data_IF_611527564141
#
_entry.id   IF_611527564141
#
_cell.length_a   1.000
_cell.length_b   1.000
_cell.length_c   1.000
_cell.angle_alpha   90.00
_cell.angle_beta   90.00
_cell.angle_gamma   90.00
#
_symmetry.space_group_name_H-M   'P 1'
#
loop_
_entity.id
_entity.type
_entity.pdbx_description
1 polymer ?
#
# COMPACT_ATOMS: atom_id res chain seq x y z
N UNK A 1 -15.13 -13.88 13.05
CA UNK A 1 -14.38 -12.71 12.29
C UNK A 1 -14.11 -11.88 13.39
N UNK A 2 -12.56 -11.50 13.15
CA UNK A 2 -12.38 -10.11 14.11
C UNK A 2 -12.48 -8.94 12.98
N UNK A 3 -13.36 -8.58 13.29
CA UNK A 3 -13.13 -6.60 12.98
C UNK A 3 -12.37 -6.39 13.10
N UNK A 4 -11.06 -5.51 11.91
CA UNK A 4 -10.28 -5.16 12.18
C UNK A 4 -10.71 -3.92 12.44
N UNK A 5 -10.35 -2.65 13.59
CA UNK A 5 -10.25 -1.70 14.04
C UNK A 5 -9.84 -0.83 13.13
N UNK A 6 -10.10 -0.08 12.47
CA UNK A 6 -9.66 1.38 11.96
C UNK A 6 -9.13 2.41 12.74
N UNK A 7 -8.00 2.95 13.42
CA UNK A 7 -7.55 3.72 14.10
C UNK A 7 -8.26 5.56 13.71
N UNK A 8 -8.90 5.98 13.16
CA UNK A 8 -9.13 7.16 12.56
C UNK A 8 -8.61 8.43 13.28
N UNK A 9 -9.06 8.60 14.65
CA UNK A 9 -8.90 9.75 15.50
C UNK A 9 -7.84 9.43 16.67
N UNK A 10 -6.77 9.67 17.50
CA UNK A 10 -6.45 9.69 18.34
C UNK A 10 -6.44 10.97 19.30
N UNK A 11 -7.08 11.39 20.18
CA UNK A 11 -6.91 12.87 21.12
C UNK A 11 -5.78 13.09 21.51
N UNK A 12 -5.03 14.11 21.98
CA UNK A 12 -4.08 14.78 22.38
C UNK A 12 -3.20 14.29 23.54
N UNK A 13 -4.52 13.84 24.57
CA UNK A 13 -4.48 12.67 25.58
C UNK A 13 -4.16 11.11 25.78
N UNK A 14 -4.19 10.72 24.52
CA UNK A 14 -4.35 9.48 24.22
C UNK A 14 -5.28 8.24 24.92
N UNK A 15 -6.65 8.92 25.62
CA UNK A 15 -7.43 8.74 26.34
C UNK A 15 -8.68 8.27 25.12
N UNK A 16 -8.73 8.51 24.18
CA UNK A 16 -9.72 8.43 23.07
C UNK A 16 -9.49 7.89 21.81
N UNK A 17 -9.10 6.90 21.38
CA UNK A 17 -8.90 6.13 19.75
C UNK A 17 -10.36 5.41 19.31
N UNK A 18 -9.97 6.52 18.08
CA UNK A 18 -11.56 6.13 17.64
C UNK A 18 -11.32 5.03 16.19
N UNK A 19 -11.50 3.78 17.62
CA UNK A 19 -10.76 2.36 16.26
C UNK A 19 -12.92 2.11 15.79
N UNK A 20 -12.80 1.65 14.75
CA UNK A 20 -14.11 1.24 13.86
C UNK A 20 -13.66 0.42 12.90
N UNK A 21 -14.68 -0.73 12.48
CA UNK A 21 -14.88 -1.36 11.76
C UNK A 21 -14.79 -0.79 10.60
N UNK A 22 -14.03 -0.85 9.20
CA UNK A 22 -14.04 -1.05 8.37
C UNK A 22 -15.50 -1.94 7.30
N UNK A 23 -16.84 -1.46 7.17
CA UNK A 23 -17.45 -2.47 6.45
C UNK A 23 -17.65 -1.60 5.07
N UNK A 24 -18.14 -1.83 3.85
CA UNK A 24 -17.79 -1.43 2.59
C UNK A 24 -17.19 -0.27 2.36
N UNK A 25 -15.54 -0.44 2.59
CA UNK A 25 -15.26 1.43 2.49
C UNK A 25 -15.49 2.66 3.46
N UNK A 26 -16.54 2.44 4.24
CA UNK A 26 -16.67 3.28 5.15
C UNK A 26 -16.86 3.11 6.62
N UNK A 27 -16.92 4.19 7.36
CA UNK A 27 -17.21 4.03 9.11
C UNK A 27 -18.61 4.20 9.19
N UNK A 28 -18.72 3.10 10.18
CA UNK A 28 -20.49 3.32 10.78
C UNK A 28 -20.15 3.41 12.92
N UNK A 29 -20.72 5.09 13.31
CA UNK A 29 -20.61 4.34 14.38
C UNK A 29 -22.16 4.58 14.88
N UNK A 30 -21.85 3.81 16.60
CA UNK A 30 -23.67 4.49 17.09
C UNK A 30 -23.35 5.58 18.02
N UNK A 31 -24.62 5.90 18.21
CA UNK A 31 -25.17 7.40 18.50
C UNK A 31 -23.91 7.32 20.22
N UNK A 32 -24.20 5.72 20.64
CA UNK A 32 -23.26 5.91 22.33
C UNK A 32 -21.69 6.00 21.56
N UNK A 33 -21.14 6.06 20.78
CA UNK A 33 -19.80 6.03 20.66
C UNK A 33 -19.85 7.72 20.06
N UNK A 34 -20.42 8.08 19.31
CA UNK A 34 -20.09 9.48 19.01
C UNK A 34 -20.76 10.79 20.44
N UNK A 35 -21.09 9.80 21.44
CA UNK A 35 -20.96 10.36 22.55
C UNK A 35 -19.86 10.72 23.18
N UNK A 36 -19.53 9.46 23.55
CA UNK A 36 -17.91 9.27 23.77
C UNK A 36 -16.84 9.96 23.17
N UNK A 37 -17.02 9.36 21.60
CA UNK A 37 -16.13 10.20 21.24
C UNK A 37 -16.04 12.25 21.12
N UNK A 38 -17.10 12.54 21.64
CA UNK A 38 -17.23 13.92 21.31
C UNK A 38 -17.37 14.76 22.55
N UNK A 39 -17.47 13.53 23.88
CA UNK A 39 -17.61 13.65 25.34
C UNK A 39 -18.95 14.88 25.19
N UNK A 40 -19.98 14.32 24.84
CA UNK A 40 -21.26 15.24 24.81
C UNK A 40 -22.06 14.55 24.90
N UNK A 41 -23.51 14.80 26.02
CA UNK A 41 -24.21 14.23 26.49
C UNK A 41 -25.67 14.10 25.20
N UNK A 42 -26.22 12.67 24.92
CA UNK A 42 -26.55 12.04 24.14
C UNK A 42 -27.52 12.82 23.38
N UNK A 43 -28.54 14.08 24.76
CA UNK A 43 -29.52 15.07 23.75
C UNK A 43 -28.99 15.85 23.03
N UNK A 44 -27.49 16.64 23.17
CA UNK A 44 -27.31 17.62 22.09
C UNK A 44 -26.54 16.75 20.79
N UNK A 45 -26.17 15.08 20.86
CA UNK A 45 -25.58 14.59 19.83
C UNK A 45 -26.89 14.31 18.67
N UNK A 46 -28.05 13.78 19.87
CA UNK A 46 -29.26 13.44 18.65
C UNK A 46 -29.56 14.96 18.09
N UNK A 47 -29.65 15.89 18.71
CA UNK A 47 -30.25 17.02 18.26
C UNK A 47 -29.25 17.43 17.07
N UNK A 48 -28.00 17.40 16.75
CA UNK A 48 -27.47 17.44 16.09
C UNK A 48 -27.38 16.51 14.65
N UNK A 49 -27.33 15.44 14.95
CA UNK A 49 -27.95 14.27 14.15
C UNK A 49 -29.52 14.62 13.22
N UNK A 50 -30.19 14.66 14.24
CA UNK A 50 -31.42 15.17 13.30
C UNK A 50 -31.38 16.29 12.64
N UNK A 51 -30.84 17.68 12.98
CA UNK A 51 -30.41 18.80 12.58
C UNK A 51 -29.41 18.45 10.62
N UNK A 52 -28.81 17.59 11.09
CA UNK A 52 -27.71 17.02 9.90
C UNK A 52 -28.82 16.38 8.80
N UNK A 53 -29.69 15.44 8.97
CA UNK A 53 -30.50 14.78 7.90
C UNK A 53 -31.84 16.00 7.78
N UNK A 54 -31.51 16.84 8.47
CA UNK A 54 -32.61 17.67 7.74
C UNK A 54 -32.27 18.81 7.12
N UNK A 55 -30.72 18.93 7.07
CA UNK A 55 -30.44 20.34 6.50
C UNK A 55 -29.71 19.88 5.40
N UNK A 56 -28.43 18.89 5.58
CA UNK A 56 -27.03 18.11 5.03
C UNK A 56 -27.49 16.73 4.25
N UNK A 57 -28.06 15.81 4.65
CA UNK A 57 -26.81 14.53 4.47
C UNK A 57 -29.13 13.73 4.50
N UNK A 58 -28.98 12.92 3.26
CA UNK A 58 -29.75 11.90 3.04
C UNK A 58 -29.60 11.03 4.02
N UNK A 59 -31.15 10.43 5.22
CA UNK A 59 -31.48 9.44 5.88
C UNK A 59 -30.80 7.83 5.54
N UNK A 60 -31.71 7.76 4.25
CA UNK A 60 -31.45 6.71 3.72
C UNK A 60 -30.03 5.70 3.26
N UNK A 61 -28.94 6.41 3.20
CA UNK A 61 -27.46 6.31 2.62
C UNK A 61 -26.43 6.39 3.59
N UNK A 62 -27.13 7.23 5.15
CA UNK A 62 -26.15 7.53 6.31
C UNK A 62 -26.91 6.82 7.81
N UNK A 63 -27.80 6.40 7.47
CA UNK A 63 -28.10 5.54 8.52
C UNK A 63 -28.86 3.98 8.64
N UNK A 64 -27.93 3.00 9.36
CA UNK A 64 -28.40 1.85 9.11
C UNK A 64 -28.86 1.31 10.78
N UNK A 65 -29.85 0.04 10.56
CA UNK A 65 -30.26 -0.24 11.45
C UNK A 65 -29.46 -1.96 12.18
N UNK A 66 -28.77 -2.20 12.81
CA UNK A 66 -28.05 -3.51 13.21
C UNK A 66 -28.84 -4.48 14.28
N UNK A 67 -29.14 -5.61 14.41
CA UNK A 67 -29.76 -6.21 14.89
C UNK A 67 -28.06 -6.97 15.52
N UNK A 68 -27.82 -6.47 17.06
CA UNK A 68 -27.26 -6.97 17.89
C UNK A 68 -27.95 -8.20 18.60
N UNK A 69 -26.40 -8.71 19.09
CA UNK A 69 -26.83 -10.44 19.71
C UNK A 69 -26.80 -9.52 21.24
N UNK A 70 -28.17 -10.25 21.91
CA UNK A 70 -28.51 -9.70 23.05
C UNK A 70 -29.35 -7.87 23.07
N UNK A 71 -29.49 -7.62 22.14
CA UNK A 71 -30.42 -6.37 22.52
C UNK A 71 -31.76 -7.17 21.28
N UNK A 72 -33.00 -6.68 22.38
CA UNK A 72 -33.82 -6.48 22.04
C UNK A 72 -34.99 -5.49 20.93
N UNK A 73 -34.19 -4.17 20.50
CA UNK A 73 -33.93 -3.40 19.18
C UNK A 73 -33.11 -3.47 18.33
N UNK A 74 -32.84 -3.13 17.30
CA UNK A 74 -32.25 -2.61 16.82
C UNK A 74 -31.54 -1.72 16.64
N UNK A 75 -29.53 -1.43 16.45
CA UNK A 75 -29.15 -0.05 17.28
C UNK A 75 -29.08 0.16 15.60
N UNK A 76 -28.84 1.80 15.77
CA UNK A 76 -28.73 2.61 14.87
C UNK A 76 -26.96 3.34 14.70
N UNK A 77 -26.78 2.94 13.26
CA UNK A 77 -25.34 3.40 12.98
C UNK A 77 -25.35 4.46 11.99
N UNK A 78 -24.56 5.38 12.11
CA UNK A 78 -24.08 6.59 11.43
C UNK A 78 -23.16 6.24 10.59
N UNK A 79 -23.08 7.04 9.20
CA UNK A 79 -21.99 6.84 8.59
C UNK A 79 -21.05 7.86 8.95
N UNK A 80 -19.71 7.77 8.06
CA UNK A 80 -18.52 9.00 8.80
C UNK A 80 -19.03 10.19 8.24
N UNK A 81 -20.10 10.94 6.85
CA UNK A 81 -20.62 11.78 6.70
C UNK A 81 -21.18 12.46 8.26
N UNK A 82 -21.63 11.97 8.76
CA UNK A 82 -22.42 11.82 9.89
C UNK A 82 -21.57 12.49 10.99
N UNK A 83 -20.39 11.62 11.28
CA UNK A 83 -19.26 11.16 12.33
C UNK A 83 -18.75 13.03 12.26
N UNK A 84 -18.65 13.40 10.51
CA UNK A 84 -17.91 14.75 10.32
C UNK A 84 -18.66 15.29 10.34
N UNK A 85 -19.82 15.80 9.90
CA UNK A 85 -20.84 16.50 10.46
C UNK A 85 -21.22 17.10 11.79
N UNK A 86 -21.08 16.12 12.92
CA UNK A 86 -21.43 16.14 13.82
C UNK A 86 -19.89 16.86 14.51
N UNK A 87 -18.93 16.21 14.10
CA UNK A 87 -17.68 16.85 14.86
C UNK A 87 -17.31 18.62 14.24
N UNK A 88 -18.00 18.82 13.25
CA UNK A 88 -17.86 20.07 13.33
C UNK A 88 -18.91 20.86 13.92
N UNK A 89 -19.97 20.54 13.90
CA UNK A 89 -21.00 21.22 14.85
C UNK A 89 -21.02 21.69 16.43
N UNK A 90 -20.31 20.19 16.88
CA UNK A 90 -20.30 20.04 18.15
C UNK A 90 -19.33 20.81 19.23
N UNK A 91 -20.13 21.85 19.97
CA UNK A 91 -18.98 22.08 20.99
C UNK A 91 -18.27 21.80 22.12
N UNK A 92 -17.44 21.47 22.10
CA UNK A 92 -16.33 20.46 23.32
C UNK A 92 -15.44 20.34 22.50
N UNK A 93 -14.06 20.22 23.89
CA UNK A 93 -13.12 20.08 23.78
C UNK A 93 -12.43 19.40 22.27
N UNK A 94 -12.95 17.79 22.39
CA UNK A 94 -12.72 16.97 21.91
C UNK A 94 -13.58 17.20 20.28
N UNK A 95 -14.38 18.14 20.33
CA UNK A 95 -14.93 18.63 18.73
C UNK A 95 -13.96 19.83 18.03
N UNK A 96 -12.79 20.46 19.26
CA UNK A 96 -12.05 21.24 18.56
C UNK A 96 -10.70 20.55 18.19
N UNK A 97 -10.65 19.68 18.89
CA UNK A 97 -9.49 18.48 18.67
C UNK A 97 -9.67 17.86 17.14
N UNK A 98 -10.83 17.48 17.13
CA UNK A 98 -11.63 16.98 16.02
C UNK A 98 -11.18 17.62 14.62
N UNK A 99 -11.94 18.95 14.38
CA UNK A 99 -11.71 19.85 13.85
C UNK A 99 -10.33 20.06 13.40
N UNK A 100 -9.39 20.67 14.37
CA UNK A 100 -8.10 20.68 14.01
C UNK A 100 -7.50 19.72 13.71
N UNK A 101 -7.79 18.32 13.81
CA UNK A 101 -6.97 17.08 13.21
C UNK A 101 -7.68 17.19 11.42
N UNK A 102 -9.41 17.23 11.02
CA UNK A 102 -9.49 17.06 9.85
C UNK A 102 -9.29 18.16 8.62
N UNK A 103 -9.00 19.60 9.74
CA UNK A 103 -8.31 20.50 8.62
C UNK A 103 -6.97 20.61 8.09
N UNK A 104 -6.11 19.91 9.44
CA UNK A 104 -5.09 19.47 9.07
C UNK A 104 -4.80 18.26 7.82
N UNK A 105 -5.76 17.59 7.88
CA UNK A 105 -5.50 16.28 6.62
C UNK A 105 -6.03 17.24 4.88
N UNK A 106 -7.25 17.63 5.41
CA UNK A 106 -7.62 18.77 4.18
C UNK A 106 -6.35 19.56 3.93
N UNK A 107 -5.80 20.24 4.65
CA UNK A 107 -4.46 21.05 3.82
C UNK A 107 -3.30 20.21 3.43
N UNK A 108 -2.95 19.12 3.97
CA UNK A 108 -2.08 18.38 3.62
C UNK A 108 -2.53 17.70 1.98
N UNK A 109 -3.71 17.42 2.19
CA UNK A 109 -4.75 17.16 0.58
C UNK A 109 -4.16 18.05 -0.38
N UNK A 110 -4.82 19.43 -0.01
CA UNK A 110 -4.77 20.55 -0.38
C UNK A 110 -3.12 21.34 -1.24
N UNK A 111 -2.00 21.03 -0.10
CA UNK A 111 -0.91 21.64 -0.55
C UNK A 111 0.22 20.31 -1.21
N UNK A 112 -0.19 18.98 -0.73
CA UNK A 112 1.15 18.44 -1.19
C UNK A 112 0.15 17.47 -2.09
N UNK A 113 -0.97 16.99 -2.12
CA UNK A 113 -1.63 16.49 -3.41
C UNK A 113 -1.97 15.11 -2.90
N UNK A 114 -1.89 15.19 -1.33
CA UNK A 114 -2.26 13.58 -0.73
C UNK A 114 -2.33 14.03 0.82
N UNK A 115 -3.18 13.04 1.21
CA UNK A 115 -3.47 13.20 3.15
C UNK A 115 -2.57 11.59 3.47
N UNK A 116 -1.61 11.83 4.40
CA UNK A 116 -1.57 10.07 4.91
C UNK A 116 -1.99 10.25 6.57
N UNK A 117 -2.83 8.92 6.36
CA UNK A 117 -2.87 8.47 7.97
C UNK A 117 -1.92 7.74 8.18
N UNK A 118 -1.22 8.39 9.53
CA UNK A 118 -0.10 8.05 10.22
C UNK A 118 -0.59 7.16 11.09
N UNK A 119 -1.45 6.70 11.86
CA UNK A 119 -2.04 5.22 12.52
C UNK A 119 -2.05 4.43 11.53
N UNK A 120 -2.70 4.33 10.51
CA UNK A 120 -2.97 3.36 9.51
C UNK A 120 -1.34 2.77 9.11
N UNK A 121 -0.53 4.19 8.54
CA UNK A 121 0.83 3.67 8.41
C UNK A 121 1.55 3.09 9.31
N UNK A 122 1.63 3.47 10.88
CA UNK A 122 1.74 2.81 11.76
C UNK A 122 1.71 1.22 11.47
N UNK A 123 0.80 1.01 11.15
CA UNK A 123 0.34 -0.46 11.06
C UNK A 123 1.17 -1.19 9.78
N UNK A 124 1.33 -0.73 8.44
CA UNK A 124 2.38 -0.39 7.68
C UNK A 124 3.33 -1.03 7.87
N UNK A 125 4.23 -0.50 9.04
CA UNK A 125 5.29 -0.91 9.69
C UNK A 125 6.85 -0.67 8.91
N UNK A 126 7.58 -1.56 8.17
CA UNK A 126 8.82 -1.31 7.88
C UNK A 126 8.97 -0.40 6.24
N UNK A 127 7.82 -1.08 5.79
CA UNK A 127 7.45 -0.29 4.34
C UNK A 127 7.77 0.86 4.62
N UNK A 128 6.48 1.62 5.27
CA UNK A 128 6.87 3.38 5.38
C UNK A 128 8.19 3.71 6.40
N UNK A 129 8.88 3.11 6.97
CA UNK A 129 10.23 3.29 7.14
C UNK A 129 10.88 3.28 6.09
N UNK A 130 11.06 2.67 4.96
CA UNK A 130 11.65 2.67 3.81
C UNK A 130 11.35 3.78 3.39
N UNK A 131 9.86 4.23 3.22
CA UNK A 131 9.42 5.16 2.18
C UNK A 131 9.99 6.40 2.97
N UNK A 132 9.71 7.07 4.21
CA UNK A 132 10.36 7.94 4.67
C UNK A 132 11.66 8.19 4.39
N UNK A 133 12.15 7.20 4.12
CA UNK A 133 13.91 7.66 3.97
C UNK A 133 14.52 8.33 2.57
N UNK A 134 13.18 7.44 1.82
CA UNK A 134 12.94 7.88 0.52
C UNK A 134 12.44 9.24 -0.33
N UNK A 135 12.03 9.73 0.96
CA UNK A 135 10.46 10.35 0.50
C UNK A 135 10.86 12.08 -0.21
N UNK A 136 12.50 12.63 0.02
CA UNK A 136 13.10 13.41 -0.70
C UNK A 136 13.09 12.85 -2.07
N UNK A 137 12.76 12.32 -2.42
CA UNK A 137 13.30 11.37 -3.46
C UNK A 137 11.80 10.80 -4.28
N UNK A 138 10.42 10.37 -3.81
CA UNK A 138 9.36 10.36 -4.57
C UNK A 138 8.72 11.23 -4.75
N UNK A 139 8.07 11.34 -5.57
CA UNK A 139 6.89 12.13 -6.15
C UNK A 139 5.62 11.92 -5.41
N UNK A 140 4.61 12.42 -5.53
CA UNK A 140 3.24 11.92 -4.38
C UNK A 140 2.52 11.29 -5.23
N UNK A 141 2.43 10.79 -6.66
CA UNK A 141 2.63 10.09 -7.59
C UNK A 141 2.46 8.55 -7.61
N UNK A 142 4.03 8.45 -7.43
CA UNK A 142 4.86 7.10 -7.01
C UNK A 142 4.50 6.71 -5.73
N UNK A 143 4.38 7.83 -4.05
CA UNK A 143 3.84 7.30 -3.27
C UNK A 143 2.65 7.09 -3.30
N UNK A 144 1.56 7.26 -4.23
CA UNK A 144 0.09 6.95 -3.90
C UNK A 144 0.16 5.58 -5.15
N UNK A 145 0.30 5.40 -5.39
CA UNK A 145 0.80 4.16 -6.46
C UNK A 145 1.24 2.70 -5.60
N UNK A 146 2.28 3.47 -4.88
CA UNK A 146 2.70 1.87 -3.95
C UNK A 146 1.94 1.58 -2.79
N UNK A 147 1.53 2.97 -2.24
CA UNK A 147 0.08 2.49 -1.27
C UNK A 147 -0.91 2.34 -1.95
N UNK A 148 -1.55 2.72 -3.17
CA UNK A 148 -3.18 1.85 -3.38
C UNK A 148 -2.86 0.38 -3.99
N UNK A 149 -1.57 -0.29 -4.13
CA UNK A 149 -1.35 -1.50 -4.64
C UNK A 149 -1.15 -2.66 -3.49
N UNK A 150 -0.33 -1.42 -2.34
CA UNK A 150 -0.01 -2.43 -1.09
C UNK A 150 -1.26 -2.35 -0.06
N UNK A 151 -2.33 -1.57 -0.20
CA UNK A 151 -3.16 -1.52 0.81
C UNK A 151 -4.39 -3.09 0.21
N UNK A 152 -4.56 -3.52 -0.84
CA UNK A 152 -4.78 -4.69 -1.55
C UNK A 152 -4.07 -6.18 -0.97
N UNK A 153 -2.70 -5.87 -1.09
CA UNK A 153 -1.53 -6.42 -0.24
C UNK A 153 -1.98 -6.72 0.91
N UNK A 154 -2.00 -5.56 2.00
CA UNK A 154 -2.08 -6.10 3.48
C UNK A 154 -3.05 -7.21 3.51
N UNK A 155 -4.48 -6.77 3.40
CA UNK A 155 -5.34 -7.71 3.69
C UNK A 155 -5.08 -9.63 3.17
N UNK A 156 -4.30 -9.27 1.95
CA UNK A 156 -3.62 -10.78 1.87
C UNK A 156 -2.49 -11.11 2.95
N UNK A 157 -1.89 -10.51 3.38
CA UNK A 157 -1.03 -10.30 4.58
C UNK A 157 -1.36 -10.69 5.87
N UNK A 158 -2.53 -10.08 6.65
CA UNK A 158 -3.34 -10.20 7.40
C UNK A 158 -4.20 -11.93 7.38
N UNK A 159 -4.46 -12.02 6.13
CA UNK A 159 -4.78 -13.54 5.76
C UNK A 159 -3.96 -14.82 5.76
N UNK A 160 -2.14 -14.19 5.62
CA UNK A 160 -1.37 -14.95 5.32
C UNK A 160 -1.21 -15.32 6.87
N UNK A 161 -0.83 -14.24 7.65
CA UNK A 161 -0.92 -14.25 9.55
C UNK A 161 -1.61 -15.16 10.08
N UNK A 162 -3.08 -15.18 9.52
CA UNK A 162 -3.90 -16.05 10.31
C UNK A 162 -3.88 -17.49 9.75
N UNK A 163 -3.24 -17.73 9.08
CA UNK A 163 -3.40 -19.18 8.32
C UNK A 163 -4.73 -19.66 7.15
N UNK A 164 -5.43 -17.92 7.03
CA UNK A 164 -6.51 -18.02 5.94
C UNK A 164 -6.31 -18.07 4.57
N UNK A 165 -5.07 -17.53 4.08
CA UNK A 165 -5.12 -17.43 2.63
C UNK A 165 -4.92 -18.84 2.02
N UNK A 166 -5.35 -18.79 1.40
CA UNK A 166 -4.82 -19.96 0.22
C UNK A 166 -3.76 -19.63 -0.47
N UNK A 167 -2.69 -20.00 -1.00
CA UNK A 167 -1.18 -20.06 -1.33
C UNK A 167 -1.97 -19.47 -3.16
N UNK A 168 -1.86 -18.43 -3.54
CA UNK A 168 -1.93 -17.97 -4.95
C UNK A 168 -1.77 -19.14 -5.83
N UNK A 169 -2.14 -19.61 -7.07
CA UNK A 169 -1.65 -20.57 -7.90
C UNK A 169 -0.63 -19.53 -8.16
N UNK A 170 0.24 -19.08 -7.95
CA UNK A 170 1.62 -18.63 -8.97
C UNK A 170 2.05 -19.29 -10.27
N UNK A 171 1.76 -18.44 -11.17
CA UNK A 171 2.09 -18.50 -12.65
C UNK A 171 3.86 -19.26 -12.51
N UNK A 172 3.75 -20.28 -13.46
CA UNK A 172 5.03 -20.99 -13.67
C UNK A 172 6.02 -19.95 -14.86
N UNK A 173 7.05 -19.90 -14.31
CA UNK A 173 7.87 -19.19 -15.39
C UNK A 173 8.25 -20.12 -16.79
N UNK A 174 7.81 -19.28 -17.79
CA UNK A 174 7.80 -20.40 -18.77
C UNK A 174 8.97 -19.98 -19.42
N UNK A 175 9.60 -19.21 -18.89
CA UNK A 175 10.86 -18.44 -20.09
C UNK A 175 12.13 -18.39 -19.12
N UNK A 176 12.98 -19.14 -19.44
CA UNK A 176 14.67 -18.53 -18.84
C UNK A 176 15.28 -17.36 -19.04
N UNK A 177 15.63 -16.69 -18.59
CA UNK A 177 16.48 -15.36 -18.59
C UNK A 177 17.65 -15.68 -18.59
N UNK A 178 18.30 -15.21 -20.08
CA UNK A 178 19.97 -15.58 -20.28
C UNK A 178 20.90 -14.00 -20.06
N UNK A 179 21.86 -14.71 -20.07
CA UNK A 179 22.66 -13.28 -19.74
C UNK A 179 22.81 -12.63 -20.87
N UNK A 180 23.44 -12.81 -21.88
CA UNK A 180 23.51 -12.78 -23.33
C UNK A 180 22.15 -11.89 -23.64
N UNK A 181 21.11 -12.39 -23.73
CA UNK A 181 19.89 -11.62 -23.63
C UNK A 181 20.25 -10.15 -22.93
N UNK A 182 19.67 -10.01 -22.12
CA UNK A 182 20.17 -9.10 -20.67
C UNK A 182 21.08 -8.06 -21.54
N UNK A 183 21.90 -8.31 -22.19
CA UNK A 183 23.18 -7.47 -22.34
C UNK A 183 22.86 -7.31 -24.06
N UNK A 184 22.17 -7.58 -24.94
CA UNK A 184 21.76 -7.00 -25.83
C UNK A 184 20.30 -5.98 -25.58
N UNK A 185 19.93 -5.90 -24.11
CA UNK A 185 18.68 -5.50 -23.97
C UNK A 185 19.45 -4.20 -23.46
N UNK A 186 20.50 -4.05 -22.34
CA UNK A 186 21.17 -3.25 -21.47
C UNK A 186 22.06 -2.55 -22.78
N UNK A 187 22.46 -3.15 -23.87
CA UNK A 187 23.46 -2.13 -24.43
C UNK A 187 22.30 -1.18 -26.21
N UNK A 188 20.88 -1.91 -25.73
CA UNK A 188 19.98 -1.42 -26.57
C UNK A 188 19.29 -0.11 -26.08
N UNK A 189 19.87 0.25 -24.72
CA UNK A 189 19.37 1.59 -24.21
C UNK A 189 20.62 2.60 -23.76
N UNK A 190 21.37 2.26 -24.41
CA UNK A 190 22.49 2.99 -24.17
C UNK A 190 22.88 4.55 -25.63
N UNK A 191 22.14 3.90 -26.26
CA UNK A 191 21.41 4.84 -27.74
C UNK A 191 21.01 6.18 -27.46
N UNK A 192 20.31 6.13 -26.10
CA UNK A 192 19.76 7.07 -25.39
C UNK A 192 20.10 7.85 -24.74
N UNK A 193 21.06 7.35 -23.98
CA UNK A 193 22.09 7.92 -23.23
C UNK A 193 23.12 8.75 -23.36
N UNK A 194 23.58 9.72 -21.86
CA UNK A 194 25.01 10.87 -22.55
C UNK A 194 26.16 10.06 -21.68
N UNK A 195 25.73 9.55 -20.85
CA UNK A 195 26.79 8.67 -19.93
C UNK A 195 27.32 7.68 -20.73
N UNK A 196 28.63 8.07 -21.12
CA UNK A 196 29.70 6.51 -21.19
C UNK A 196 29.87 5.67 -20.43
N UNK A 197 29.50 5.44 -19.19
CA UNK A 197 29.32 4.51 -18.31
C UNK A 197 28.43 3.49 -18.22
N UNK A 198 27.60 4.11 -18.79
CA UNK A 198 25.94 3.45 -18.76
C UNK A 198 25.81 2.34 -18.91
N UNK A 199 25.43 1.01 -18.66
CA UNK A 199 25.56 -0.23 -18.75
C UNK A 199 27.12 -0.97 -18.48
N UNK A 200 27.99 -0.46 -18.03
CA UNK A 200 29.47 -0.58 -18.47
C UNK A 200 29.63 -1.71 -16.62
N UNK A 201 29.58 -3.26 -16.88
CA UNK A 201 30.25 -3.84 -15.54
C UNK A 201 31.28 -3.81 -14.98
N UNK A 202 31.43 -4.20 -13.73
CA UNK A 202 32.20 -3.87 -12.94
C UNK A 202 32.77 -5.05 -12.79
N UNK A 203 32.12 -5.88 -12.67
CA UNK A 203 32.35 -7.39 -12.13
C UNK A 203 31.38 -8.33 -12.52
N UNK A 204 31.76 -9.65 -11.95
CA UNK A 204 30.89 -10.68 -12.70
C UNK A 204 29.40 -10.88 -11.69
N UNK A 205 29.38 -9.19 -11.08
CA UNK A 205 27.94 -10.00 -10.21
C UNK A 205 26.66 -9.64 -11.06
N UNK A 206 26.28 -9.13 -11.97
CA UNK A 206 25.37 -8.69 -13.04
C UNK A 206 25.14 -10.32 -13.38
N UNK A 207 25.65 -11.37 -13.96
CA UNK A 207 25.57 -12.41 -14.01
C UNK A 207 25.49 -13.37 -12.90
N UNK A 208 25.87 -13.26 -11.47
CA UNK A 208 25.41 -14.17 -10.36
C UNK A 208 23.70 -13.44 -9.99
N UNK A 209 23.55 -12.29 -10.50
CA UNK A 209 22.25 -11.67 -10.07
C UNK A 209 20.98 -12.16 -10.81
N UNK A 210 21.69 -12.72 -12.37
CA UNK A 210 20.82 -13.40 -13.01
C UNK A 210 20.36 -14.88 -13.05
N UNK A 211 21.66 -15.36 -12.70
CA UNK A 211 21.51 -17.16 -12.04
C UNK A 211 20.99 -17.19 -10.33
N UNK A 212 21.09 -16.13 -9.98
CA UNK A 212 20.44 -16.41 -8.36
C UNK A 212 19.08 -16.31 -8.04
N UNK A 213 18.07 -15.80 -9.25
CA UNK A 213 16.66 -16.41 -9.52
C UNK A 213 16.37 -17.97 -10.00
N UNK A 214 17.41 -18.58 -10.17
CA UNK A 214 17.16 -20.19 -10.62
C UNK A 214 17.65 -20.88 -9.49
N UNK A 215 17.88 -20.97 -8.57
CA UNK A 215 18.64 -21.36 -7.37
C UNK A 215 17.74 -22.52 -7.40
N UNK A 216 18.43 -23.62 -6.34
CA UNK A 216 17.86 -24.84 -6.48
C UNK A 216 18.56 -25.02 -5.31
N UNK A 217 17.72 -25.86 -4.58
CA UNK A 217 18.46 -25.98 -2.81
C UNK A 217 17.65 -27.48 -2.36
N UNK A 218 18.28 -28.73 -2.46
CA UNK A 218 17.53 -29.83 -2.14
C UNK A 218 17.04 -30.97 -3.23
N UNK A 219 17.55 -30.15 -4.75
CA UNK A 219 16.40 -30.20 -5.67
C UNK A 219 15.80 -29.61 -5.88
N UNK A 220 14.87 -28.18 -4.95
CA UNK A 220 13.66 -27.72 -5.32
C UNK A 220 14.30 -26.39 -5.35
N UNK A 221 13.13 -25.64 -6.73
CA UNK A 221 13.89 -24.22 -6.36
C UNK A 221 13.54 -23.36 -5.48
N UNK A 222 14.62 -22.17 -5.13
CA UNK A 222 14.39 -21.15 -3.93
C UNK A 222 13.20 -20.34 -3.91
N UNK A 223 12.78 -20.00 -5.79
CA UNK A 223 11.85 -18.81 -6.02
C UNK A 223 11.03 -19.69 -7.14
N UNK A 224 10.27 -20.55 -7.01
CA UNK A 224 9.20 -21.46 -7.52
C UNK A 224 8.76 -20.69 -8.43
N UNK A 225 8.16 -19.55 -8.22
CA UNK A 225 6.82 -18.61 -9.04
C UNK A 225 7.69 -17.86 -9.86
N UNK A 226 6.94 -17.35 -10.69
CA UNK A 226 7.17 -16.18 -11.93
C UNK A 226 7.66 -14.70 -10.82
N UNK A 227 6.77 -14.80 -10.05
CA UNK A 227 6.43 -13.62 -9.17
C UNK A 227 7.34 -13.43 -8.28
N UNK A 228 8.07 -14.75 -7.87
CA UNK A 228 8.88 -14.58 -6.32
C UNK A 228 10.35 -14.55 -7.46
N UNK A 229 10.52 -14.84 -9.24
CA UNK A 229 11.34 -14.93 -9.38
C UNK A 229 11.49 -13.57 -10.11
N UNK A 230 10.55 -12.80 -10.06
CA UNK A 230 10.87 -11.31 -10.92
C UNK A 230 10.90 -10.63 -9.35
N UNK A 231 10.40 -10.26 -8.57
CA UNK A 231 10.69 -10.03 -7.47
C UNK A 231 12.27 -9.67 -7.06
N UNK A 232 12.29 -11.07 -7.24
CA UNK A 232 13.98 -11.07 -6.63
C UNK A 232 14.96 -10.61 -7.79
N UNK A 233 14.67 -10.67 -8.97
CA UNK A 233 15.37 -10.19 -9.85
C UNK A 233 15.46 -8.58 -9.88
N UNK A 234 14.44 -7.97 -9.60
CA UNK A 234 14.43 -6.48 -9.44
C UNK A 234 15.54 -6.05 -8.18
N UNK A 235 15.12 -7.18 -7.54
CA UNK A 235 16.12 -6.45 -5.89
C UNK A 235 17.40 -6.74 -5.93
N UNK A 236 17.91 -8.08 -6.61
CA UNK A 236 19.19 -8.14 -6.75
C UNK A 236 20.14 -7.25 -8.10
N UNK A 237 19.48 -6.73 -8.88
CA UNK A 237 19.97 -6.12 -9.81
C UNK A 237 20.42 -4.52 -9.67
N UNK A 238 18.81 -4.51 -8.76
CA UNK A 238 19.32 -3.17 -7.43
C UNK A 238 20.36 -3.00 -7.20
N UNK A 239 20.07 -4.24 -6.10
CA UNK A 239 21.12 -3.91 -4.85
C UNK A 239 23.03 -4.24 -5.06
N UNK A 240 23.14 -4.88 -6.24
CA UNK A 240 24.60 -5.65 -6.54
C UNK A 240 25.20 -4.50 -7.09
N UNK A 241 24.26 -3.16 -7.61
CA UNK A 241 25.40 -2.21 -8.05
C UNK A 241 26.29 -2.80 -9.26
N UNK A 242 26.14 -3.27 -10.20
CA UNK A 242 26.78 -4.57 -11.21
C UNK A 242 27.56 -3.68 -12.20
N UNK A 243 27.18 -2.38 -12.19
CA UNK A 243 27.44 -1.40 -13.02
C UNK A 243 28.25 -0.26 -12.68
N UNK A 244 28.09 0.65 -13.78
CA UNK A 244 29.35 1.92 -13.18
C UNK A 244 28.32 2.58 -13.10
N UNK A 245 27.03 2.88 -14.15
CA UNK A 245 26.11 3.81 -14.10
C UNK A 245 25.15 3.01 -14.84
N UNK A 246 23.69 3.69 -14.65
CA UNK A 246 22.38 2.82 -14.66
C UNK A 246 21.74 1.80 -13.98
N UNK A 247 22.30 1.73 -13.09
CA UNK A 247 21.72 0.24 -12.06
C UNK A 247 20.52 -0.06 -11.90
N UNK A 248 19.78 1.34 -11.71
CA UNK A 248 18.24 1.44 -11.41
C UNK A 248 17.48 1.35 -12.45
N UNK A 249 17.75 1.75 -13.61
CA UNK A 249 17.01 2.01 -15.03
C UNK A 249 17.56 0.20 -15.72
N UNK A 250 18.73 -0.32 -15.46
CA UNK A 250 18.68 -1.42 -15.93
C UNK A 250 17.61 -2.38 -15.38
N UNK A 251 17.88 -2.42 -13.87
CA UNK A 251 17.21 -3.17 -12.82
C UNK A 251 15.32 -3.16 -13.49
N UNK A 252 15.23 -2.36 -13.39
CA UNK A 252 13.65 -1.65 -14.26
C UNK A 252 13.39 -2.22 -15.03
N UNK A 253 14.10 -2.15 -16.25
CA UNK A 253 14.11 -2.65 -17.35
C UNK A 253 14.18 -3.79 -17.57
N UNK A 254 15.17 -4.91 -17.32
CA UNK A 254 15.04 -6.36 -16.92
C UNK A 254 13.67 -6.79 -16.47
N UNK A 255 13.93 -6.29 -15.43
CA UNK A 255 12.50 -6.80 -14.40
C UNK A 255 11.40 -6.69 -15.45
N UNK A 256 10.72 -5.92 -16.44
CA UNK A 256 9.56 -5.84 -17.32
C UNK A 256 10.33 -6.53 -18.26
N UNK A 257 11.66 -6.72 -18.77
CA UNK A 257 11.53 -7.94 -20.00
C UNK A 257 11.13 -8.80 -19.64
N UNK A 258 11.67 -9.45 -18.46
CA UNK A 258 11.34 -10.61 -17.84
C UNK A 258 9.71 -11.05 -18.15
N UNK A 259 9.09 -10.21 -16.97
CA UNK A 259 7.42 -10.15 -17.07
C UNK A 259 7.35 -10.49 -19.08
N UNK A 260 7.81 -9.53 -19.61
CA UNK A 260 6.89 -9.82 -21.10
C UNK A 260 7.39 -10.92 -21.47
N UNK A 261 8.37 -11.22 -21.62
CA UNK A 261 8.86 -12.52 -21.77
C UNK A 261 7.77 -13.72 -21.36
N UNK A 262 7.70 -13.75 -20.33
CA UNK A 262 6.88 -14.81 -19.40
C UNK A 262 5.66 -14.49 -19.88
N UNK A 263 5.35 -13.78 -20.74
CA UNK A 263 3.56 -13.06 -21.38
C UNK A 263 2.77 -12.12 -20.18
N UNK A 264 3.51 -11.99 -19.15
CA UNK A 264 2.99 -11.67 -17.95
C UNK A 264 2.86 -10.03 -17.77
N UNK A 265 2.93 -9.24 -18.42
CA UNK A 265 3.10 -8.06 -18.29
C UNK A 265 1.81 -7.49 -18.36
N UNK A 266 1.40 -7.78 -19.60
CA UNK A 266 0.20 -7.60 -20.10
C UNK A 266 -0.71 -8.43 -20.12
N UNK A 267 -1.18 -8.79 -18.57
CA UNK A 267 -2.23 -9.53 -18.28
C UNK A 267 -3.63 -9.07 -18.79
N UNK A 268 -4.64 -9.65 -19.45
CA UNK A 268 -6.08 -9.34 -20.38
C UNK A 268 -5.54 -7.95 -20.61
N UNK A 269 -4.21 -7.27 -21.44
CA UNK A 269 -4.16 -6.20 -22.32
C UNK A 269 -4.11 -4.87 -21.03
N UNK A 270 -3.55 -5.15 -19.96
CA UNK A 270 -3.56 -4.16 -19.07
C UNK A 270 -2.35 -4.35 -18.38
N UNK A 271 -1.46 -3.23 -18.39
CA UNK A 271 -0.21 -3.38 -17.41
C UNK A 271 0.04 -3.92 -16.01
N UNK A 272 0.48 -5.09 -15.88
CA UNK A 272 0.64 -5.52 -14.39
C UNK A 272 1.16 -4.58 -13.62
N UNK A 273 1.89 -3.87 -13.65
CA UNK A 273 2.87 -2.91 -12.64
C UNK A 273 2.67 -1.40 -13.44
N UNK A 274 2.56 -0.40 -13.20
CA UNK A 274 2.09 1.34 -13.30
C UNK A 274 3.88 1.50 -13.28
N UNK A 275 3.70 2.61 -14.21
CA UNK A 275 5.70 3.45 -14.27
C UNK A 275 5.88 3.75 -12.97
N UNK A 276 4.73 4.51 -12.10
CA UNK A 276 5.36 5.29 -10.79
C UNK A 276 5.49 4.45 -10.15
N UNK A 277 4.71 3.15 -9.91
CA UNK A 277 4.71 2.02 -8.77
C UNK A 277 6.59 1.76 -9.17
N UNK A 278 6.79 1.37 -10.16
CA UNK A 278 7.96 0.53 -10.33
C UNK A 278 9.13 1.55 -10.19
N UNK A 279 9.17 2.59 -10.59
CA UNK A 279 10.67 3.70 -10.22
C UNK A 279 10.48 3.74 -8.97
N UNK A 280 9.30 3.85 -7.71
CA UNK A 280 8.79 3.70 -6.17
C UNK A 280 9.57 2.67 -5.65
N UNK A 281 9.53 1.73 -6.21
CA UNK A 281 9.81 0.36 -5.73
C UNK A 281 11.31 0.00 -5.82
N UNK A 282 11.80 0.72 -7.42
CA UNK A 282 13.07 0.44 -7.45
C UNK A 282 14.12 1.14 -6.54
N UNK A 283 13.96 2.58 -6.05
CA UNK A 283 14.15 3.90 -5.21
C UNK A 283 14.30 3.33 -4.10
N UNK A 284 13.16 2.30 -3.57
CA UNK A 284 12.85 1.97 -2.44
C UNK A 284 13.61 0.56 -1.80
N UNK A 285 13.75 -0.28 -2.85
CA UNK A 285 14.56 -1.28 -2.65
C UNK A 285 16.06 -0.69 -3.22
N UNK A 286 16.75 -0.01 -3.56
CA UNK A 286 18.04 0.72 -3.59
C UNK A 286 18.15 1.53 -2.06
N UNK A 287 17.28 2.08 -1.37
CA UNK A 287 17.52 2.42 0.31
C UNK A 287 17.85 1.56 1.19
N UNK A 288 16.85 0.22 0.95
CA UNK A 288 16.66 -0.48 1.63
C UNK A 288 17.76 -1.23 2.56
N UNK A 289 17.60 -1.82 3.85
CA UNK A 289 18.95 -2.56 4.01
C UNK A 289 18.94 -3.94 3.93
N UNK A 290 19.88 -4.86 3.89
CA UNK A 290 19.78 -6.32 3.59
C UNK A 290 18.93 -6.73 4.66
N UNK A 291 18.44 -6.62 5.81
CA UNK A 291 17.67 -7.35 6.65
C UNK A 291 15.73 -6.71 6.23
N UNK A 292 16.18 -5.66 5.70
CA UNK A 292 14.77 -5.65 4.89
C UNK A 292 14.18 -6.16 3.39
N UNK A 293 15.08 -7.29 3.09
CA UNK A 293 14.81 -8.15 1.72
C UNK A 293 13.46 -8.54 1.65
N UNK A 294 13.39 -9.87 2.27
CA UNK A 294 12.23 -10.09 2.76
C UNK A 294 10.54 -9.38 2.40
N UNK A 295 10.80 -8.35 2.85
CA UNK A 295 9.87 -7.38 3.04
C UNK A 295 9.57 -6.46 1.41
N UNK A 296 10.95 -6.20 1.30
CA UNK A 296 10.93 -5.34 -0.16
C UNK A 296 10.63 -6.58 -1.43
N UNK A 297 11.01 -7.83 -1.43
CA UNK A 297 10.66 -9.06 -2.49
C UNK A 297 8.46 -9.02 -2.51
N UNK A 298 8.27 -9.22 -1.19
CA UNK A 298 6.63 -9.20 -0.47
C UNK A 298 6.05 -8.18 -1.23
N UNK A 299 6.56 -6.79 -1.29
CA UNK A 299 5.81 -5.89 -1.66
C UNK A 299 5.72 -5.41 -3.36
N UNK A 300 7.22 -5.68 -3.55
CA UNK A 300 7.09 -6.42 -5.00
C UNK A 300 6.02 -7.26 -5.82
N UNK A 301 5.81 -8.61 -5.00
CA UNK A 301 4.99 -9.17 -5.54
C UNK A 301 3.56 -8.91 -5.17
N UNK A 302 3.00 -8.16 -4.48
CA UNK A 302 2.24 -7.82 -3.93
C UNK A 302 1.81 -7.43 -4.71
N UNK A 303 2.70 -6.26 -5.61
CA UNK A 303 2.28 -5.11 -6.54
C UNK A 303 2.39 -5.36 -7.77
N UNK A 304 2.36 -7.28 -8.20
CA UNK A 304 2.13 -7.91 -8.85
C UNK A 304 1.35 -8.58 -9.27
N UNK A 305 0.88 -8.70 -7.93
CA UNK A 305 -0.33 -10.00 -7.69
C UNK A 305 -1.97 -9.13 -7.67
N UNK A 306 -1.81 -7.82 -6.87
CA UNK A 306 -3.25 -6.51 -7.22
C UNK A 306 -3.19 -6.54 -8.75
N UNK A 307 -3.08 -6.74 -9.74
CA UNK A 307 -3.29 -6.47 -11.39
C UNK A 307 -3.93 -6.95 -12.00
N UNK A 308 -4.60 -8.31 -11.43
CA UNK A 308 -5.06 -9.19 -12.31
C UNK A 308 -6.64 -9.81 -11.70
N UNK A 309 -7.10 -8.36 -11.17
CA UNK A 309 -8.70 -8.64 -11.62
C UNK A 309 -9.34 -7.19 -12.37
#
# INVERSE_FOLDING_TARGET
>A
MKQENLVIFESEDQNVELRVPIEDETVWLTQAQLVELFQRDVSVISRHIKNIFKEELDEKSNLHFLQIANSDRPVAYYSLDVIISVGYRVKSKRGIEFRRWANKVLRDYILKGYAVNHNRINELGEVIRIMKRVENRLDAKQVLSVIERYNTALDLLDEYDHQTMKKPEGNQAVYVLEYEECREVIDSMKFGEESELFGNEKDDSFRGSIGAIYQTFGGEEVYPTLEEKAANLLYFLTKNHSFSDGNKRIAAALFLYFLDRNQALFPNGKKRIDDYALAALTIMIAESKPEEKDMMVKVVMNCLAGSAE
#
